data_IF_957866292253
#
_entry.id   IF_957866292253
#
_cell.length_a   1.000
_cell.length_b   1.000
_cell.length_c   1.000
_cell.angle_alpha   90.00
_cell.angle_beta   90.00
_cell.angle_gamma   90.00
#
_symmetry.space_group_name_H-M   'P 1'
#
loop_
_entity.id
_entity.type
_entity.pdbx_description
1 polymer ?
#
# COMPACT_ATOMS: atom_id res chain seq x y z
N UNK A 1 51.52 31.67 -33.80
CA UNK A 1 50.72 30.96 -33.89
C UNK A 1 50.22 30.16 -32.58
N UNK A 2 49.35 30.51 -32.09
CA UNK A 2 48.77 29.70 -30.53
C UNK A 2 47.85 29.21 -30.96
N UNK A 3 47.92 27.99 -30.72
CA UNK A 3 46.71 26.66 -30.77
C UNK A 3 45.80 27.14 -29.50
N UNK A 4 44.49 27.01 -29.25
CA UNK A 4 43.82 26.86 -28.51
C UNK A 4 43.63 25.58 -28.13
N UNK A 5 43.61 25.62 -26.47
CA UNK A 5 43.46 24.29 -25.77
C UNK A 5 41.70 24.33 -25.64
N UNK A 6 40.96 23.36 -26.16
CA UNK A 6 39.75 22.78 -26.04
C UNK A 6 39.42 22.63 -24.91
N UNK A 7 38.64 22.76 -23.63
CA UNK A 7 38.18 22.64 -22.44
C UNK A 7 37.11 21.70 -22.56
N UNK A 8 37.02 20.42 -22.30
CA UNK A 8 35.70 19.33 -22.87
C UNK A 8 35.40 19.32 -21.62
N UNK A 9 34.49 20.22 -21.35
CA UNK A 9 33.02 19.63 -20.39
C UNK A 9 32.28 18.70 -20.26
N UNK A 10 33.01 17.23 -19.32
CA UNK A 10 32.00 16.38 -19.50
C UNK A 10 30.91 16.40 -18.52
N UNK A 11 29.75 16.34 -18.82
CA UNK A 11 28.02 16.18 -18.22
C UNK A 11 28.21 14.97 -18.05
N UNK A 12 28.22 14.70 -16.87
CA UNK A 12 27.83 13.42 -15.94
C UNK A 12 26.48 13.44 -15.54
N UNK A 13 25.46 12.99 -16.29
CA UNK A 13 23.56 12.39 -16.23
C UNK A 13 23.75 11.50 -14.95
N UNK A 14 24.04 12.13 -14.07
CA UNK A 14 23.09 11.01 -12.55
C UNK A 14 22.04 10.78 -12.81
N UNK A 15 21.82 9.20 -13.53
CA UNK A 15 20.70 8.40 -13.16
C UNK A 15 20.72 8.08 -12.05
N UNK A 16 19.32 8.45 -11.47
CA UNK A 16 19.27 8.69 -10.24
C UNK A 16 18.50 6.93 -10.33
N UNK A 17 19.01 5.81 -10.29
CA UNK A 17 18.49 4.56 -10.65
C UNK A 17 17.49 4.59 -9.41
N UNK A 18 16.38 4.24 -9.67
CA UNK A 18 14.80 4.61 -9.14
C UNK A 18 14.98 2.86 -8.36
N UNK A 19 15.30 2.61 -7.38
CA UNK A 19 15.43 1.47 -6.50
C UNK A 19 14.25 0.97 -6.98
N UNK A 20 14.03 -0.49 -6.86
CA UNK A 20 12.82 -1.17 -6.78
C UNK A 20 12.47 -1.61 -5.41
N UNK A 21 13.64 -0.93 -4.42
CA UNK A 21 12.79 -1.19 -3.00
C UNK A 21 13.15 0.76 -2.81
N UNK A 22 12.27 1.24 -1.66
CA UNK A 22 12.17 2.35 -1.50
C UNK A 22 13.75 2.92 -0.87
N UNK A 23 14.00 3.68 -1.31
CA UNK A 23 15.05 5.31 -0.67
C UNK A 23 15.20 4.99 0.78
N UNK A 24 16.84 4.56 0.94
CA UNK A 24 16.89 4.13 2.28
C UNK A 24 16.73 2.58 2.94
N UNK A 25 15.86 1.72 2.11
CA UNK A 25 15.66 0.69 2.49
C UNK A 25 16.75 -0.47 2.45
N UNK A 26 17.25 -1.65 3.20
CA UNK A 26 18.35 -1.95 2.80
C UNK A 26 18.10 -3.31 3.65
N UNK A 27 18.64 -4.45 2.86
CA UNK A 27 19.55 -4.91 1.14
C UNK A 27 18.57 -4.24 0.37
N UNK A 28 19.02 -2.84 -0.38
CA UNK A 28 18.57 -2.60 -1.71
C UNK A 28 18.59 -3.38 -2.67
N UNK A 29 17.79 -3.15 -4.04
CA UNK A 29 17.83 -3.93 -5.16
C UNK A 29 17.26 -2.45 -6.42
N UNK A 30 17.62 -3.39 -7.74
CA UNK A 30 17.31 -1.95 -8.76
C UNK A 30 16.34 -3.22 -9.63
N UNK A 31 16.26 -4.57 -9.45
CA UNK A 31 15.63 -5.73 -10.01
C UNK A 31 14.72 -5.99 -9.70
N UNK A 32 13.40 -5.88 -10.71
CA UNK A 32 12.07 -5.81 -10.76
C UNK A 32 11.83 -7.08 -9.88
N UNK A 33 10.70 -7.06 -8.93
CA UNK A 33 9.57 -8.19 -8.36
C UNK A 33 8.43 -7.67 -8.89
N UNK A 34 7.74 -8.34 -9.64
CA UNK A 34 6.24 -8.65 -10.69
C UNK A 34 5.59 -8.61 -8.75
N UNK A 35 4.71 -7.92 -8.65
CA UNK A 35 3.32 -7.99 -7.09
C UNK A 35 2.75 -7.93 -7.99
N UNK A 36 1.00 -9.42 -8.16
CA UNK A 36 0.26 -9.25 -8.58
C UNK A 36 -0.92 -9.52 -7.52
N UNK A 37 -2.34 -8.79 -7.28
CA UNK A 37 -3.21 -9.05 -6.16
C UNK A 37 -4.55 -9.02 -7.41
N UNK A 38 -4.47 -10.65 -7.75
CA UNK A 38 -5.46 -10.76 -8.70
C UNK A 38 -5.64 -10.36 -9.97
N UNK A 39 -4.78 -9.90 -10.57
CA UNK A 39 -4.20 -8.83 -12.02
C UNK A 39 -4.57 -7.41 -12.03
N UNK A 40 -4.60 -6.97 -10.44
CA UNK A 40 -3.88 -5.83 -10.34
C UNK A 40 -3.16 -5.70 -9.82
N UNK A 41 -1.85 -5.01 -10.65
CA UNK A 41 -0.42 -4.79 -10.28
C UNK A 41 0.19 -4.44 -9.19
N UNK A 42 0.75 -4.25 -8.48
CA UNK A 42 1.38 -3.39 -7.34
C UNK A 42 2.82 -3.08 -7.80
N UNK A 43 2.70 -1.81 -8.56
CA UNK A 43 4.07 -1.32 -9.24
C UNK A 43 4.51 -0.56 -8.80
N UNK A 44 5.72 -0.57 -8.28
CA UNK A 44 7.10 0.34 -7.89
C UNK A 44 6.18 1.35 -7.69
N UNK A 45 6.41 1.91 -6.28
CA UNK A 45 6.24 3.36 -5.66
C UNK A 45 4.50 3.84 -5.82
N UNK A 46 3.64 3.06 -6.62
CA UNK A 46 2.33 3.04 -6.56
C UNK A 46 1.31 3.17 -5.66
N UNK A 47 0.76 4.17 -5.34
CA UNK A 47 -0.74 3.76 -4.37
C UNK A 47 -1.53 2.52 -4.68
N UNK A 48 -1.91 1.78 -3.92
CA UNK A 48 -2.53 0.45 -4.61
C UNK A 48 -3.95 0.51 -3.08
N UNK A 49 -4.64 0.21 -3.76
CA UNK A 49 -6.27 0.37 -2.58
C UNK A 49 -5.96 -0.64 -1.66
N UNK A 50 -6.22 -0.64 -0.67
CA UNK A 50 -6.68 -2.04 0.91
C UNK A 50 -7.17 -3.11 0.05
N UNK A 51 -7.99 -3.15 -0.40
CA UNK A 51 -9.33 -3.83 -0.85
C UNK A 51 -8.40 -5.18 -1.69
N UNK A 52 -7.93 -5.31 -2.40
CA UNK A 52 -6.94 -6.49 -3.16
C UNK A 52 -6.09 -6.69 -2.31
N UNK A 53 -5.79 -5.50 -1.51
CA UNK A 53 -4.44 -5.95 -0.93
C UNK A 53 -4.44 -6.77 0.00
N UNK A 54 -5.76 -7.42 0.69
CA UNK A 54 -6.28 -8.79 1.97
C UNK A 54 -5.62 -10.06 1.47
N UNK A 55 -5.33 -10.27 0.74
CA UNK A 55 -5.21 -11.75 0.29
C UNK A 55 -3.47 -11.57 -0.04
N UNK A 56 -2.80 -12.78 0.05
CA UNK A 56 -1.49 -13.11 -0.32
C UNK A 56 -1.11 -12.61 -2.40
N UNK A 57 -0.03 -11.83 -2.39
CA UNK A 57 -0.07 -11.50 -4.15
C UNK A 57 0.83 -13.13 -4.75
N UNK A 58 0.57 -12.80 -5.82
CA UNK A 58 1.33 -13.36 -6.99
C UNK A 58 2.31 -12.59 -6.84
N UNK A 59 3.59 -13.49 -7.24
CA UNK A 59 4.87 -12.70 -7.39
C UNK A 59 5.79 -13.27 -8.34
N UNK A 60 6.86 -12.96 -9.09
CA UNK A 60 7.63 -13.23 -9.96
C UNK A 60 8.42 -12.80 -10.96
N UNK A 61 9.36 -12.50 -11.27
CA UNK A 61 10.33 -11.96 -12.21
C UNK A 61 10.20 -12.37 -13.60
N UNK A 62 10.15 -11.10 -14.61
CA UNK A 62 10.30 -11.26 -16.20
C UNK A 62 11.53 -11.85 -16.69
N UNK A 63 12.62 -12.27 -16.03
CA UNK A 63 13.50 -13.19 -16.54
C UNK A 63 13.83 -14.39 -15.54
N UNK A 64 14.21 -15.53 -16.03
CA UNK A 64 14.78 -16.47 -14.86
C UNK A 64 15.49 -16.14 -14.19
N UNK A 65 15.82 -16.95 -13.25
CA UNK A 65 16.58 -16.43 -11.83
C UNK A 65 17.53 -17.28 -12.21
N UNK A 66 18.79 -18.18 -11.29
CA UNK A 66 20.08 -18.68 -11.20
C UNK A 66 19.64 -19.74 -10.25
N UNK A 67 19.31 -19.26 -9.16
CA UNK A 67 18.30 -20.09 -7.80
C UNK A 67 17.68 -20.90 -8.15
N UNK A 68 17.81 -22.47 -7.08
CA UNK A 68 16.94 -23.28 -7.37
C UNK A 68 15.44 -23.12 -6.01
N UNK A 69 15.81 -22.19 -5.33
CA UNK A 69 15.13 -22.05 -3.85
C UNK A 69 15.01 -20.49 -3.66
N UNK A 70 13.66 -20.45 -3.76
CA UNK A 70 13.51 -18.50 -2.81
C UNK A 70 12.99 -18.34 -1.74
N UNK A 71 13.06 -17.49 -0.73
CA UNK A 71 11.86 -16.65 0.06
C UNK A 71 11.97 -15.33 -0.57
N UNK A 72 10.39 -14.64 -0.17
CA UNK A 72 9.87 -13.44 0.13
C UNK A 72 9.88 -12.84 1.26
N UNK A 73 9.88 -11.64 1.54
CA UNK A 73 9.60 -11.23 3.03
C UNK A 73 8.81 -9.84 2.01
N UNK A 74 7.52 -9.53 2.94
CA UNK A 74 7.04 -8.56 2.68
C UNK A 74 7.22 -7.57 4.30
N UNK A 75 7.44 -6.19 3.80
CA UNK A 75 7.49 -5.45 5.38
C UNK A 75 7.20 -4.07 5.31
N UNK A 76 6.00 -3.56 6.00
CA UNK A 76 5.90 -2.50 6.21
C UNK A 76 6.88 -1.50 6.92
N UNK A 77 7.60 -0.45 5.89
CA UNK A 77 8.19 0.86 6.62
C UNK A 77 8.21 1.70 7.77
N UNK A 78 6.62 1.75 8.14
CA UNK A 78 6.27 3.13 8.23
C UNK A 78 5.09 2.80 9.53
N UNK A 79 5.20 1.90 10.34
CA UNK A 79 4.40 1.63 11.45
C UNK A 79 4.46 3.00 12.25
N UNK A 80 3.48 3.50 13.01
CA UNK A 80 3.53 5.02 13.60
C UNK A 80 3.82 4.37 14.76
N UNK A 81 4.91 5.29 15.72
CA UNK A 81 5.49 5.32 16.79
C UNK A 81 4.62 5.85 17.68
N UNK A 82 4.70 6.49 18.88
CA UNK A 82 4.12 7.05 19.95
C UNK A 82 4.70 8.50 19.71
N UNK A 83 6.01 8.92 19.15
CA UNK A 83 6.67 10.03 18.85
C UNK A 83 6.83 10.52 16.98
N UNK A 84 5.77 10.80 16.63
CA UNK A 84 5.59 11.26 15.15
C UNK A 84 6.82 12.31 14.73
N UNK A 85 7.72 12.11 13.92
CA UNK A 85 6.94 10.98 12.36
C UNK A 85 8.15 10.11 12.45
N UNK A 86 8.30 9.69 13.88
CA UNK A 86 9.14 8.11 14.14
C UNK A 86 8.35 6.83 13.68
N UNK A 87 8.66 6.15 12.77
CA UNK A 87 8.51 5.23 12.46
C UNK A 87 8.51 3.84 13.07
N UNK A 88 8.45 2.70 12.52
CA UNK A 88 8.91 1.05 12.92
C UNK A 88 8.63 0.31 11.75
N UNK A 89 8.94 -0.52 12.01
CA UNK A 89 8.66 -1.65 10.79
C UNK A 89 8.12 -2.69 11.45
N UNK A 90 7.51 -3.70 10.56
CA UNK A 90 6.32 -4.69 10.50
C UNK A 90 6.73 -5.39 9.46
N UNK A 91 6.79 -6.56 9.72
CA UNK A 91 6.64 -8.18 8.44
C UNK A 91 5.47 -8.50 8.80
N UNK A 92 5.19 -8.38 7.08
CA UNK A 92 3.47 -9.08 6.83
C UNK A 92 3.83 -10.36 6.00
N UNK A 93 4.32 -10.94 5.37
CA UNK A 93 5.32 -12.12 5.71
C UNK A 93 6.25 -12.80 4.96
N UNK A 94 6.47 -13.47 5.55
CA UNK A 94 7.54 -14.81 5.17
C UNK A 94 7.32 -15.68 4.94
N UNK A 95 7.66 -16.24 3.13
CA UNK A 95 7.17 -17.50 2.88
C UNK A 95 8.65 -17.89 1.96
N UNK A 96 9.03 -19.66 2.54
CA UNK A 96 10.34 -19.41 1.87
C UNK A 96 10.18 -20.82 1.26
N UNK A 97 10.72 -21.69 0.51
CA UNK A 97 10.50 -22.64 -0.57
C UNK A 97 10.04 -22.44 -1.58
N UNK A 98 9.97 -21.26 -2.36
CA UNK A 98 9.25 -20.36 -3.45
C UNK A 98 10.44 -21.42 -4.68
N UNK A 99 10.14 -21.62 -5.73
CA UNK A 99 11.20 -22.26 -6.43
C UNK A 99 9.78 -21.43 -8.06
N UNK A 100 10.51 -20.62 -9.09
CA UNK A 100 10.48 -20.23 -9.89
C UNK A 100 10.05 -21.36 -11.11
N UNK A 101 8.84 -20.69 -11.41
CA UNK A 101 7.99 -21.57 -12.55
C UNK A 101 9.00 -21.56 -14.02
N UNK A 102 8.41 -22.64 -14.44
CA UNK A 102 9.58 -23.38 -16.03
C UNK A 102 9.10 -22.26 -16.64
N UNK A 103 7.91 -22.21 -16.80
CA UNK A 103 7.28 -21.33 -18.32
C UNK A 103 6.84 -20.11 -18.00
N UNK A 104 6.69 -19.13 -18.62
CA UNK A 104 5.97 -17.63 -18.36
C UNK A 104 4.86 -17.15 -18.49
N UNK A 105 3.98 -17.40 -17.31
CA UNK A 105 2.56 -16.77 -17.38
C UNK A 105 2.66 -15.05 -17.77
N UNK A 106 1.37 -14.73 -18.88
CA UNK A 106 1.13 -13.08 -18.77
C UNK A 106 0.29 -12.98 -18.19
N UNK A 107 1.04 -11.67 -17.40
CA UNK A 107 0.20 -11.15 -16.66
C UNK A 107 -0.17 -9.49 -17.51
N UNK A 108 -1.45 -8.91 -16.88
CA UNK A 108 -1.67 -7.69 -17.49
C UNK A 108 -1.48 -6.62 -16.59
N UNK A 109 -0.71 -5.57 -16.96
CA UNK A 109 -0.19 -4.51 -16.20
C UNK A 109 -0.53 -3.35 -16.42
N UNK A 110 -0.53 -1.82 -15.82
CA UNK A 110 -1.18 -0.72 -16.77
C UNK A 110 0.02 -0.63 -17.92
N UNK A 111 1.30 -1.15 -17.72
CA UNK A 111 2.12 -0.45 -18.21
C UNK A 111 1.58 -1.77 -19.82
N UNK A 112 0.83 -2.68 -19.79
CA UNK A 112 0.73 -3.62 -21.06
C UNK A 112 1.07 -4.99 -20.81
N UNK A 113 0.57 -5.92 -21.22
CA UNK A 113 0.75 -7.58 -20.70
C UNK A 113 2.34 -8.04 -20.43
N UNK A 114 2.70 -8.54 -19.40
CA UNK A 114 3.75 -8.78 -19.00
C UNK A 114 4.18 -10.00 -18.46
N UNK A 115 5.29 -10.78 -19.49
CA UNK A 115 5.70 -12.06 -19.31
C UNK A 115 6.40 -12.09 -17.72
N UNK A 116 5.51 -13.15 -17.32
CA UNK A 116 6.52 -13.47 -15.39
C UNK A 116 6.87 -14.90 -15.40
N UNK A 117 7.65 -15.33 -14.94
CA UNK A 117 8.53 -16.38 -14.46
C UNK A 117 7.76 -16.39 -12.82
N UNK A 118 6.37 -17.09 -12.86
CA UNK A 118 6.39 -16.61 -11.13
C UNK A 118 6.76 -17.38 -9.91
N UNK A 119 6.78 -17.20 -8.79
CA UNK A 119 7.23 -18.00 -7.94
C UNK A 119 6.10 -19.04 -7.41
N UNK A 120 6.36 -20.17 -6.79
CA UNK A 120 5.06 -21.04 -7.11
C UNK A 120 6.19 -21.80 -5.28
N UNK A 121 5.01 -21.89 -4.29
CA UNK A 121 4.98 -23.03 -3.02
C UNK A 121 4.62 -23.94 -3.60
N UNK A 122 5.52 -24.99 -4.54
CA UNK A 122 4.78 -26.45 -5.11
C UNK A 122 5.26 -27.42 -3.69
N UNK A 123 6.14 -27.17 -2.84
CA UNK A 123 6.11 -28.16 -2.01
C UNK A 123 5.24 -27.69 -0.42
N UNK A 124 4.19 -27.00 -0.61
CA UNK A 124 3.20 -26.41 0.08
C UNK A 124 3.68 -26.22 1.95
N UNK A 125 4.84 -25.63 1.31
CA UNK A 125 5.96 -25.27 3.18
C UNK A 125 5.10 -23.98 3.55
N UNK A 126 4.60 -24.36 4.75
CA UNK A 126 4.31 -23.69 5.66
C UNK A 126 4.96 -22.18 5.94
N UNK A 127 4.06 -21.03 5.48
CA UNK A 127 4.86 -19.34 5.62
C UNK A 127 5.87 -19.20 7.13
N UNK A 128 6.62 -19.16 7.67
CA UNK A 128 6.88 -18.46 8.58
C UNK A 128 6.27 -17.96 8.94
N UNK A 129 6.49 -16.31 8.75
CA UNK A 129 5.05 -15.00 8.88
C UNK A 129 3.84 -15.73 7.93
N UNK A 130 2.67 -16.60 8.41
CA UNK A 130 1.80 -16.40 7.56
C UNK A 130 1.41 -14.54 6.82
N UNK A 131 1.04 -14.50 5.42
CA UNK A 131 0.53 -12.92 5.25
C UNK A 131 -0.72 -12.55 6.00
N UNK A 132 -0.11 -11.29 6.16
CA UNK A 132 -1.23 -10.06 6.34
C UNK A 132 -1.21 -9.06 5.46
N UNK A 133 -2.46 -8.93 5.01
CA UNK A 133 -2.44 -7.87 4.33
C UNK A 133 -2.06 -5.86 4.92
N UNK A 134 -1.75 -5.51 3.71
CA UNK A 134 -2.09 -3.95 4.52
C UNK A 134 -3.05 -3.64 5.10
N UNK A 135 -2.93 -3.10 6.16
CA UNK A 135 -3.98 -2.25 7.10
C UNK A 135 -3.44 -0.95 7.93
N UNK A 136 -3.17 -0.10 6.86
CA UNK A 136 -2.42 1.55 7.66
C UNK A 136 -3.39 1.92 8.98
N UNK A 137 -3.18 1.95 10.17
CA UNK A 137 -3.98 2.83 11.22
C UNK A 137 -4.39 4.24 10.60
N UNK A 138 -5.27 4.71 11.04
CA UNK A 138 -5.76 6.19 11.14
C UNK A 138 -4.57 7.16 11.57
N UNK A 139 -3.48 7.07 12.30
CA UNK A 139 -2.25 7.67 12.42
C UNK A 139 -1.08 8.06 11.92
N UNK A 140 -0.22 8.97 11.88
CA UNK A 140 0.99 9.40 11.17
C UNK A 140 1.82 8.66 11.12
N UNK A 141 2.64 8.13 10.18
CA UNK A 141 2.03 8.63 8.81
C UNK A 141 0.80 7.39 8.38
N UNK A 142 0.09 8.04 7.58
CA UNK A 142 -1.33 7.93 6.96
C UNK A 142 -0.68 6.87 5.93
N UNK A 143 0.10 7.04 5.26
CA UNK A 143 0.49 6.57 3.87
C UNK A 143 1.62 5.37 4.50
N UNK A 144 1.33 4.09 4.52
CA UNK A 144 2.46 2.71 4.59
C UNK A 144 3.45 2.29 3.06
N UNK A 145 4.49 2.26 2.96
CA UNK A 145 5.29 1.60 2.03
C UNK A 145 5.39 0.16 2.70
N UNK A 146 5.07 -0.54 1.72
CA UNK A 146 5.10 -1.80 1.81
C UNK A 146 6.45 -2.54 0.85
N UNK A 147 7.26 -2.74 1.28
CA UNK A 147 7.94 -3.30 0.52
C UNK A 147 8.36 -5.39 0.27
N UNK A 148 8.17 -5.11 -0.70
CA UNK A 148 8.92 -7.12 -0.88
C UNK A 148 10.02 -7.12 -1.37
N UNK A 149 11.29 -8.52 -0.81
CA UNK A 149 12.42 -8.65 -1.64
C UNK A 149 12.10 -10.03 -1.74
N UNK A 150 12.95 -10.31 -2.72
CA UNK A 150 12.91 -11.69 -3.25
C UNK A 150 14.31 -11.83 -2.87
N UNK A 151 14.91 -13.19 -1.71
CA UNK A 151 16.17 -13.62 -1.87
C UNK A 151 16.44 -15.06 -1.80
N UNK A 152 17.57 -15.41 -2.88
CA UNK A 152 18.07 -16.47 -3.49
C UNK A 152 18.64 -17.40 -2.17
N UNK A 153 17.47 -18.17 -1.80
CA UNK A 153 17.70 -19.12 -0.84
C UNK A 153 18.66 -20.30 -1.29
N UNK A 154 19.07 -20.30 -2.56
CA UNK A 154 19.51 -21.81 -2.51
C UNK A 154 21.22 -22.21 -1.53
N UNK A 155 20.68 -23.61 -1.36
CA UNK A 155 22.46 -24.11 -0.59
C UNK A 155 22.53 -23.26 0.62
N UNK A 156 20.91 -22.83 1.09
CA UNK A 156 20.89 -22.18 2.60
C UNK A 156 21.21 -23.26 3.65
N UNK A 157 22.30 -22.70 4.77
CA UNK A 157 22.00 -23.71 6.00
C UNK A 157 20.65 -23.57 6.82
N UNK A 158 20.35 -24.59 7.05
CA UNK A 158 19.63 -24.85 8.50
C UNK A 158 19.82 -23.47 9.68
N UNK A 159 20.51 -23.33 10.24
CA UNK A 159 20.90 -22.15 10.67
C UNK A 159 20.37 -21.06 10.48
N UNK A 160 20.93 -20.73 8.78
CA UNK A 160 20.76 -19.48 8.31
C UNK A 160 18.75 -19.27 8.42
N UNK A 161 18.22 -20.52 7.83
CA UNK A 161 16.67 -20.52 8.11
C UNK A 161 16.35 -20.28 9.23
N UNK A 162 17.42 -20.67 10.36
CA UNK A 162 16.65 -20.33 11.82
C UNK A 162 16.55 -19.22 12.46
N UNK A 163 17.70 -18.60 11.85
CA UNK A 163 17.81 -16.85 12.31
C UNK A 163 16.88 -16.24 11.45
N UNK A 164 16.52 -16.41 10.22
CA UNK A 164 15.53 -16.05 10.12
C UNK A 164 13.98 -16.45 10.73
N UNK A 165 13.95 -17.37 10.77
CA UNK A 165 12.60 -17.82 11.58
C UNK A 165 12.22 -17.43 13.21
N UNK A 166 13.63 -17.17 13.56
CA UNK A 166 13.47 -16.59 15.34
C UNK A 166 13.48 -14.99 15.08
N UNK A 167 13.84 -14.40 13.95
CA UNK A 167 13.80 -13.27 13.84
C UNK A 167 12.28 -12.97 13.51
N UNK A 168 11.37 -13.71 12.72
CA UNK A 168 10.31 -13.24 12.03
C UNK A 168 9.16 -13.43 13.12
N UNK A 169 9.51 -14.44 14.07
CA UNK A 169 8.83 -15.34 15.45
C UNK A 169 9.00 -13.92 16.29
N UNK A 170 9.81 -13.59 16.96
CA UNK A 170 9.93 -12.80 18.30
C UNK A 170 10.15 -11.69 18.21
N UNK A 171 10.43 -11.02 17.00
CA UNK A 171 9.87 -9.34 16.57
C UNK A 171 9.33 -9.34 15.42
N UNK A 172 8.40 -9.21 15.14
CA UNK A 172 7.20 -8.70 14.04
C UNK A 172 7.37 -7.46 13.80
N UNK A 173 7.28 -6.99 14.91
CA UNK A 173 7.44 -5.43 15.13
C UNK A 173 9.21 -4.85 15.12
N UNK A 174 9.50 -4.24 14.57
CA UNK A 174 10.73 -3.91 14.76
C UNK A 174 11.50 -5.01 13.75
N UNK A 175 11.13 -5.71 12.93
CA UNK A 175 11.77 -6.27 11.92
C UNK A 175 12.81 -5.55 10.79
N UNK A 176 13.89 -5.89 11.08
CA UNK A 176 15.20 -5.08 10.42
C UNK A 176 15.74 -6.29 9.37
N UNK A 177 15.18 -6.26 7.88
CA UNK A 177 16.03 -6.97 6.64
C UNK A 177 17.49 -6.79 6.87
N UNK A 178 17.68 -6.15 6.91
CA UNK A 178 19.43 -5.49 6.43
C UNK A 178 19.93 -6.67 7.89
N UNK A 179 19.76 -6.58 8.90
CA UNK A 179 20.11 -6.84 10.09
C UNK A 179 20.29 -8.21 10.27
N UNK A 180 18.70 -9.00 9.89
CA UNK A 180 18.59 -10.44 9.84
C UNK A 180 18.99 -11.14 8.46
N UNK A 181 19.57 -10.80 7.42
CA UNK A 181 19.59 -11.25 6.03
C UNK A 181 21.20 -11.47 6.44
N UNK A 182 22.06 -10.67 7.53
CA UNK A 182 23.82 -9.80 7.82
C UNK A 182 23.83 -11.19 8.11
N UNK A 183 22.69 -11.44 9.47
CA UNK A 183 23.20 -12.64 10.36
C UNK A 183 22.79 -14.51 9.48
N UNK A 184 21.99 -14.07 8.92
CA UNK A 184 22.19 -15.34 8.09
C UNK A 184 23.30 -15.47 6.95
N UNK A 185 23.97 -14.48 6.48
CA UNK A 185 24.53 -14.48 5.54
C UNK A 185 24.03 -14.72 3.91
N UNK A 186 23.02 -13.66 4.19
CA UNK A 186 21.98 -13.64 2.64
C UNK A 186 21.88 -12.21 2.45
N UNK A 187 22.90 -11.17 3.01
CA UNK A 187 22.79 -9.93 2.84
C UNK A 187 22.58 -9.24 1.39
N UNK A 188 23.63 -10.64 0.22
CA UNK A 188 23.89 -9.82 -1.05
C UNK A 188 23.49 -11.34 -1.67
N UNK A 189 22.06 -11.46 -1.28
CA UNK A 189 21.61 -12.61 -2.07
C UNK A 189 20.21 -12.11 -2.23
N UNK A 190 19.53 -10.70 -1.98
CA UNK A 190 18.35 -10.64 -2.41
C UNK A 190 18.82 -10.23 -3.93
N UNK A 191 17.72 -10.64 -4.81
CA UNK A 191 17.47 -10.45 -6.26
C UNK A 191 16.23 -9.95 -6.73
N UNK A 192 15.32 -9.54 -6.12
CA UNK A 192 14.69 -8.76 -6.70
C UNK A 192 13.81 -8.16 -5.87
N UNK A 193 13.01 -6.99 -5.83
CA UNK A 193 12.22 -5.77 -4.75
C UNK A 193 11.21 -5.49 -5.86
N UNK A 194 10.18 -5.02 -5.12
CA UNK A 194 9.14 -4.20 -5.06
C UNK A 194 8.73 -3.35 -4.06
N UNK A 195 8.12 -2.31 -3.95
CA UNK A 195 7.07 -1.35 -2.92
C UNK A 195 5.99 -0.74 -3.78
N UNK A 196 4.88 -0.48 -2.96
CA UNK A 196 3.87 0.05 -2.67
C UNK A 196 3.54 1.11 -1.83
N UNK A 197 3.30 1.46 -1.89
CA UNK A 197 1.57 2.35 -0.64
C UNK A 197 0.47 1.94 -0.84
N UNK A 198 0.10 1.53 0.64
CA UNK A 198 -1.49 1.72 1.15
C UNK A 198 -1.68 3.08 2.16
N UNK A 199 -3.15 3.83 1.43
CA UNK A 199 -3.10 5.00 2.34
C UNK A 199 -4.16 4.93 3.31
N UNK A 200 -4.48 5.07 4.37
CA UNK A 200 -5.61 5.27 5.51
C UNK A 200 -6.34 6.64 5.15
N UNK A 201 -7.69 6.60 4.18
CA UNK A 201 -7.98 7.97 3.75
C UNK A 201 -8.80 8.67 4.78
N UNK A 202 -9.23 8.42 6.61
CA UNK A 202 -9.71 8.74 7.47
C UNK A 202 -8.63 9.71 8.21
N UNK A 203 -9.58 10.67 8.45
CA UNK A 203 -9.13 11.81 9.45
C UNK A 203 -8.18 11.26 10.94
N UNK A 204 -6.38 12.08 10.67
CA UNK A 204 -5.43 11.32 11.80
C UNK A 204 -6.53 11.36 13.05
N UNK A 205 -6.65 10.25 13.59
CA UNK A 205 -6.95 10.34 15.29
C UNK A 205 -5.54 10.81 15.93
N UNK A 206 -5.79 11.06 16.99
CA UNK A 206 -5.27 12.28 17.46
C UNK A 206 -4.67 10.85 18.47
N UNK A 207 -3.17 10.63 19.47
CA UNK A 207 -2.76 10.35 20.68
C UNK A 207 -3.99 10.90 21.16
N UNK A 208 -4.54 9.73 22.00
CA UNK A 208 -5.03 10.12 23.40
C UNK A 208 -3.92 10.51 24.41
N UNK A 209 -3.00 11.64 24.27
CA UNK A 209 -2.76 11.60 25.62
C UNK A 209 -3.86 11.55 27.02
N UNK A 210 -3.84 10.81 27.86
CA UNK A 210 -4.18 10.55 28.83
C UNK A 210 -3.93 12.06 30.03
N UNK A 211 -4.64 13.08 29.52
CA UNK A 211 -4.47 14.07 30.34
C UNK A 211 -6.13 14.40 30.70
N UNK A 212 -6.18 14.58 31.85
CA UNK A 212 -7.50 14.38 32.18
C UNK A 212 -7.65 15.77 32.66
N UNK A 213 -8.14 16.48 31.76
CA UNK A 213 -8.04 18.19 31.51
C UNK A 213 -9.76 18.71 31.37
N UNK A 214 -10.16 18.92 32.81
CA UNK A 214 -11.33 19.92 33.31
C UNK A 214 -11.36 20.86 32.11
N UNK A 215 -12.54 20.38 31.38
CA UNK A 215 -13.22 21.76 30.78
C UNK A 215 -13.95 23.19 31.12
N UNK A 216 -13.09 23.61 30.86
CA UNK A 216 -13.86 24.90 31.25
C UNK A 216 -14.21 25.62 29.83
N UNK A 217 -15.63 25.96 29.99
CA UNK A 217 -15.76 26.40 28.52
C UNK A 217 -15.46 28.18 28.77
N UNK A 218 -14.56 28.66 27.27
CA UNK A 218 -14.87 29.87 26.91
C UNK A 218 -15.55 30.14 25.66
N UNK A 219 -16.55 31.22 25.89
CA UNK A 219 -17.53 31.39 24.80
C UNK A 219 -16.44 32.44 23.95
N UNK A 220 -16.78 31.92 22.65
CA UNK A 220 -16.97 33.41 21.13
C UNK A 220 -17.95 32.64 20.79
N UNK A 221 -18.95 33.99 20.44
CA UNK A 221 -20.33 34.44 20.11
C UNK A 221 -19.89 34.28 18.55
N UNK A 222 -21.17 33.85 17.97
CA UNK A 222 -21.78 34.93 17.10
C UNK A 222 -22.88 34.11 16.24
N UNK A 223 -24.20 34.37 17.19
CA UNK A 223 -25.84 34.45 16.69
C UNK A 223 -26.19 34.22 14.80
N UNK A 224 -27.07 33.50 15.51
CA UNK A 224 -28.35 33.75 15.41
C UNK A 224 -29.28 32.86 15.69
N UNK A 225 -30.94 33.20 16.69
CA UNK A 225 -31.34 32.46 17.19
C UNK A 225 -32.49 31.34 16.73
N UNK A 226 -32.94 30.21 17.03
CA UNK A 226 -34.35 29.73 17.60
C UNK A 226 -34.10 28.87 18.54
N UNK A 227 -35.59 29.40 19.62
CA UNK A 227 -35.69 28.73 20.78
C UNK A 227 -36.38 27.03 20.88
N UNK A 228 -36.11 26.71 22.07
CA UNK A 228 -36.35 25.02 22.51
C UNK A 228 -37.00 24.04 21.98
N UNK A 229 -36.21 22.82 21.72
CA UNK A 229 -37.03 21.31 21.45
C UNK A 229 -36.08 20.23 22.28
N UNK A 230 -36.73 19.96 23.20
CA UNK A 230 -35.82 18.78 24.61
C UNK A 230 -35.39 17.39 22.93
N UNK A 231 -34.42 16.46 22.93
CA UNK A 231 -34.55 15.34 23.19
C UNK A 231 -32.76 14.85 23.20
N UNK A 232 -32.09 14.34 24.20
CA UNK A 232 -31.69 12.72 24.33
C UNK A 232 -30.52 12.90 22.93
N UNK A 233 -29.47 12.80 23.95
CA UNK A 233 -27.91 11.77 22.94
C UNK A 233 -28.17 11.49 22.02
N UNK A 234 -27.58 11.90 20.82
CA UNK A 234 -26.86 11.67 19.76
C UNK A 234 -24.83 11.70 19.62
N UNK A 235 -24.27 10.90 19.17
CA UNK A 235 -23.32 11.14 18.32
C UNK A 235 -22.85 12.14 17.43
N UNK A 236 -22.09 12.94 17.73
CA UNK A 236 -21.69 14.12 16.81
C UNK A 236 -21.51 13.78 14.85
N UNK A 237 -22.16 14.58 14.53
CA UNK A 237 -22.43 14.68 13.31
C UNK A 237 -21.63 15.42 12.28
N UNK A 238 -20.93 13.84 11.89
CA UNK A 238 -19.43 14.02 10.92
C UNK A 238 -20.68 14.98 9.45
N UNK A 239 -19.51 16.50 9.66
CA UNK A 239 -19.97 17.60 8.70
C UNK A 239 -18.76 17.09 7.63
N UNK A 240 -19.08 16.53 6.74
CA UNK A 240 -18.30 16.55 5.06
C UNK A 240 -18.48 17.47 4.22
N UNK A 241 -17.00 18.25 4.63
CA UNK A 241 -17.06 19.83 3.92
C UNK A 241 -17.09 19.11 2.12
N UNK A 242 -18.34 19.10 1.40
CA UNK A 242 -18.10 19.00 -0.12
C UNK A 242 -17.50 20.15 -0.55
N UNK A 243 -16.07 20.27 -0.68
CA UNK A 243 -15.53 21.18 -1.89
C UNK A 243 -16.42 21.72 -3.12
N UNK A 244 -16.84 23.18 -3.40
CA UNK A 244 -16.93 23.59 -4.48
C UNK A 244 -16.16 23.55 -5.85
N UNK A 245 -15.69 22.66 -5.47
CA UNK A 245 -14.62 22.28 -7.06
C UNK A 245 -14.98 21.48 -7.99
N UNK A 246 -16.02 20.41 -7.50
CA UNK A 246 -16.41 19.02 -8.70
C UNK A 246 -17.17 19.86 -10.17
N UNK A 247 -16.44 19.09 -11.26
CA UNK A 247 -16.84 19.38 -12.37
C UNK A 247 -18.36 19.40 -12.06
N UNK A 248 -19.00 20.32 -13.43
CA UNK A 248 -20.58 20.84 -13.34
C UNK A 248 -21.60 19.61 -13.87
N UNK A 249 -21.13 17.84 -14.52
CA UNK A 249 -21.50 16.90 -14.75
C UNK A 249 -21.37 16.09 -13.23
N UNK A 250 -20.87 16.44 -12.22
CA UNK A 250 -21.09 15.03 -10.66
C UNK A 250 -21.90 15.67 -9.82
N UNK A 251 -22.44 14.26 -9.21
CA UNK A 251 -23.74 14.36 -8.82
C UNK A 251 -23.34 14.19 -6.84
N UNK A 252 -22.63 14.98 -6.86
CA UNK A 252 -21.74 15.16 -5.34
C UNK A 252 -21.81 16.37 -5.44
N UNK A 253 -21.97 17.56 -6.16
CA UNK A 253 -21.80 19.02 -6.13
C UNK A 253 -22.86 19.64 -5.06
N UNK A 254 -23.01 20.53 -4.27
CA UNK A 254 -24.13 21.15 -3.52
C UNK A 254 -24.46 20.47 -2.53
N UNK A 255 -24.14 19.23 -1.76
CA UNK A 255 -24.53 18.25 -0.93
C UNK A 255 -24.45 19.15 0.28
N UNK A 256 -25.56 19.40 1.15
CA UNK A 256 -25.66 20.14 2.16
C UNK A 256 -25.35 19.83 3.41
N UNK A 257 -25.93 18.14 3.41
CA UNK A 257 -26.24 17.13 4.51
C UNK A 257 -25.63 15.75 4.43
N UNK A 258 -25.02 15.18 5.26
CA UNK A 258 -24.93 13.96 5.79
C UNK A 258 -25.73 13.17 5.18
N UNK A 259 -27.05 12.90 5.11
CA UNK A 259 -28.03 12.10 4.54
C UNK A 259 -28.23 12.19 2.99
N UNK A 260 -27.95 13.81 2.17
CA UNK A 260 -27.84 14.02 1.00
C UNK A 260 -26.40 13.30 0.35
N UNK A 261 -25.71 12.89 1.20
CA UNK A 261 -24.20 12.41 0.76
C UNK A 261 -24.29 11.29 0.57
N UNK A 262 -24.90 10.43 1.71
CA UNK A 262 -25.23 8.61 1.98
C UNK A 262 -25.87 8.91 0.49
N UNK A 263 -27.16 9.11 0.75
CA UNK A 263 -28.04 8.95 -0.38
C UNK A 263 -27.01 9.56 -2.43
N UNK A 264 -26.57 10.25 -2.26
CA UNK A 264 -26.01 10.43 -3.42
C UNK A 264 -24.49 9.50 -3.71
N UNK A 265 -24.49 8.48 -2.64
CA UNK A 265 -23.01 7.74 -2.66
C UNK A 265 -24.22 6.43 -2.92
N UNK A 266 -24.97 5.95 -2.25
CA UNK A 266 -26.23 5.13 -2.81
C UNK A 266 -26.63 4.67 -3.80
N UNK A 267 -26.94 6.13 -4.64
CA UNK A 267 -27.30 5.99 -5.97
C UNK A 267 -26.36 5.66 -7.01
N UNK A 268 -25.29 6.18 -6.56
CA UNK A 268 -23.91 6.10 -7.38
C UNK A 268 -23.46 4.65 -7.60
N UNK A 269 -23.12 3.73 -5.97
CA UNK A 269 -23.14 2.50 -5.94
C UNK A 269 -24.11 1.54 -6.69
N UNK A 270 -25.34 1.73 -6.65
CA UNK A 270 -26.37 1.23 -7.14
C UNK A 270 -26.43 1.45 -8.92
N UNK A 271 -26.03 2.75 -9.48
CA UNK A 271 -25.86 3.15 -10.83
C UNK A 271 -24.40 2.13 -11.68
N UNK A 272 -23.39 2.28 -10.68
CA UNK A 272 -22.41 1.22 -11.14
C UNK A 272 -22.54 -0.14 -11.16
N UNK A 273 -23.74 -0.85 -10.25
CA UNK A 273 -24.13 -2.11 -10.29
C UNK A 273 -25.08 -2.38 -11.72
N UNK A 274 -25.93 -1.53 -11.95
CA UNK A 274 -26.72 -1.60 -13.19
C UNK A 274 -25.80 -1.43 -14.37
N UNK A 275 -25.30 -0.70 -14.25
CA UNK A 275 -23.91 -0.47 -15.88
C UNK A 275 -23.46 -1.91 -15.83
N UNK A 276 -22.75 -2.17 -15.35
CA UNK A 276 -21.95 -3.54 -14.97
C UNK A 276 -23.27 -4.84 -15.50
N UNK A 277 -24.29 -5.05 -15.24
CA UNK A 277 -25.46 -6.35 -15.32
C UNK A 277 -25.54 -6.10 -16.60
N UNK A 278 -25.46 -4.75 -17.94
CA UNK A 278 -25.83 -4.54 -18.83
C UNK A 278 -25.08 -4.45 -19.60
N UNK A 279 -24.29 -6.09 -20.26
CA UNK A 279 -23.24 -6.42 -21.46
C UNK A 279 -23.90 -6.12 -22.50
N UNK A 280 -23.94 -4.77 -22.91
CA UNK A 280 -24.50 -4.53 -24.25
C UNK A 280 -23.44 -3.42 -24.98
N UNK A 281 -22.92 -3.43 -26.04
CA UNK A 281 -21.75 -2.57 -26.76
C UNK A 281 -22.31 -1.54 -26.51
N UNK A 282 -22.12 -0.86 -26.14
CA UNK A 282 -22.08 1.32 -26.66
C UNK A 282 -21.16 1.99 -25.65
N UNK A 283 -20.08 2.77 -26.10
CA UNK A 283 -18.91 3.64 -25.87
C UNK A 283 -18.63 3.53 -24.17
N UNK A 284 -17.73 2.87 -23.57
CA UNK A 284 -17.20 2.82 -22.89
C UNK A 284 -16.64 4.37 -22.12
N UNK A 285 -16.77 5.17 -21.10
CA UNK A 285 -16.55 6.34 -20.90
C UNK A 285 -14.86 5.85 -19.77
N UNK A 286 -14.14 7.17 -20.19
CA UNK A 286 -12.66 6.38 -19.61
C UNK A 286 -13.28 6.81 -17.76
N UNK A 287 -13.09 5.53 -17.01
CA UNK A 287 -13.41 6.00 -15.66
C UNK A 287 -12.99 5.00 -14.78
N UNK A 288 -11.21 5.40 -14.48
CA UNK A 288 -10.34 4.77 -13.82
C UNK A 288 -10.65 5.68 -12.41
N UNK A 289 -11.02 6.99 -12.58
CA UNK A 289 -11.53 7.41 -10.99
C UNK A 289 -12.64 7.70 -10.33
N UNK A 290 -13.78 6.77 -11.36
CA UNK A 290 -14.63 6.68 -10.31
C UNK A 290 -14.90 5.25 -9.79
N UNK A 291 -13.89 4.20 -9.95
CA UNK A 291 -13.93 2.88 -8.90
C UNK A 291 -13.10 3.36 -7.48
N UNK A 292 -12.17 4.59 -7.82
CA UNK A 292 -11.46 5.14 -6.40
C UNK A 292 -12.78 5.36 -5.50
N UNK A 293 -13.71 6.41 -6.21
CA UNK A 293 -14.63 6.55 -5.54
C UNK A 293 -15.70 6.25 -4.87
N UNK A 294 -16.16 5.14 -5.91
CA UNK A 294 -16.90 3.82 -5.68
C UNK A 294 -16.38 2.71 -4.54
N UNK A 295 -15.63 2.80 -4.41
CA UNK A 295 -14.32 1.78 -3.45
C UNK A 295 -14.61 2.69 -1.81
N UNK A 296 -14.14 4.04 -2.14
CA UNK A 296 -14.05 4.60 -0.61
C UNK A 296 -16.06 4.82 -0.32
N UNK A 297 -16.92 5.16 -0.94
CA UNK A 297 -18.02 4.95 -0.94
C UNK A 297 -18.57 3.56 0.12
N UNK A 298 -18.04 2.73 -0.60
CA UNK A 298 -18.26 1.27 0.56
C UNK A 298 -17.94 1.21 1.73
N UNK A 299 -16.54 1.45 1.88
CA UNK A 299 -15.84 1.65 3.29
C UNK A 299 -16.87 2.89 3.69
N UNK A 300 -16.94 3.44 3.32
CA UNK A 300 -18.12 5.06 4.47
C UNK A 300 -19.57 4.38 4.95
N UNK A 301 -19.56 3.27 3.87
CA UNK A 301 -20.94 3.09 3.92
C UNK A 301 -21.22 1.94 5.09
N UNK A 302 -19.86 1.07 5.43
CA UNK A 302 -19.77 0.18 6.39
C UNK A 302 -19.70 0.35 7.41
N UNK A 303 -19.33 1.79 8.18
CA UNK A 303 -18.90 1.53 9.28
C UNK A 303 -20.44 2.65 9.50
N UNK A 304 -20.75 3.14 8.78
CA UNK A 304 -21.89 4.18 9.25
C UNK A 304 -23.34 3.45 9.53
N UNK A 305 -23.34 2.50 10.35
CA UNK A 305 -24.81 1.96 11.34
C UNK A 305 -25.13 2.67 12.42
#
# INVERSE_FOLDING_TARGET
MILPAYLAVLVTTATVAMGKTPEGFKPATNADLIVDYSGIPALNGAVVSRSPTGNEPRIGTASRLNGSSYAVMMIDIDIPTNSPPQTNTLIHWLQTGLTQATTATTLNTTSGPVRVFLMENRANTTAITPYFGPNPPARIPLSHRYTQILVDTTSITTQAIEIIRTAANTTRIGFNAEIVLSQANLAGRVVAGNFYNVTNPGPVQSVATNTSTTITSGVATNTAAFEPGTSTGRPATAIIATGSTFKEDKPFKNLSSTDETKKALHECAHSIKSANSNGGGGRRPQWSQVKLAGELGQEYSSVGK
#
